data_IF_825365568148
#
_entry.id   IF_825365568148
#
_cell.length_a   1.000
_cell.length_b   1.000
_cell.length_c   1.000
_cell.angle_alpha   90.00
_cell.angle_beta   90.00
_cell.angle_gamma   90.00
#
_symmetry.space_group_name_H-M   'P 1'
#
loop_
_entity.id
_entity.type
_entity.pdbx_description
1 polymer ?
#
# COMPACT_ATOMS: atom_id res chain seq x y z
N UNK A 1 -1.17 30.34 -9.06
CA UNK A 1 -1.52 28.62 -9.20
C UNK A 1 -2.50 28.44 -8.00
N UNK A 2 -3.90 27.96 -8.32
CA UNK A 2 -5.11 27.97 -6.63
C UNK A 2 -4.76 26.46 -6.58
N UNK A 3 -4.25 25.82 -5.27
CA UNK A 3 -3.86 25.00 -4.63
C UNK A 3 -5.54 24.60 -4.45
N UNK A 4 -6.15 24.02 -5.16
CA UNK A 4 -7.38 23.28 -4.81
C UNK A 4 -7.50 22.22 -3.62
N UNK A 5 -8.11 22.40 -2.45
CA UNK A 5 -7.97 21.74 -1.49
C UNK A 5 -8.54 21.09 -1.56
N UNK A 6 -7.88 19.38 -1.49
CA UNK A 6 -8.67 18.51 -1.38
C UNK A 6 -9.41 18.16 -0.08
N UNK A 7 -10.92 17.93 -0.81
CA UNK A 7 -11.81 17.53 0.58
C UNK A 7 -11.55 16.25 0.90
N UNK A 8 -12.42 16.35 2.15
CA UNK A 8 -12.11 15.27 3.11
C UNK A 8 -12.64 14.34 2.46
N UNK A 9 -13.76 13.44 1.38
CA UNK A 9 -14.12 12.53 1.03
C UNK A 9 -13.15 12.19 -0.22
N UNK A 10 -12.59 13.36 -0.55
CA UNK A 10 -11.50 12.83 -1.65
C UNK A 10 -10.11 12.09 -1.22
N UNK A 11 -9.64 12.54 0.69
CA UNK A 11 -8.69 11.82 1.02
C UNK A 11 -9.38 10.78 1.25
N UNK A 12 -10.47 10.46 1.76
CA UNK A 12 -11.09 9.17 2.19
C UNK A 12 -11.00 8.10 1.26
N UNK A 13 -11.66 8.26 0.09
CA UNK A 13 -12.15 7.51 -0.71
C UNK A 13 -10.16 7.32 -2.02
N UNK A 14 -9.45 7.76 -2.03
CA UNK A 14 -8.11 7.80 -1.99
C UNK A 14 -7.68 6.74 -0.90
N UNK A 15 -7.69 7.12 0.09
CA UNK A 15 -6.97 6.12 1.22
C UNK A 15 -7.94 4.41 0.81
N UNK A 16 -9.04 4.34 0.81
CA UNK A 16 -9.76 3.26 0.56
C UNK A 16 -9.65 2.82 -0.73
N UNK A 17 -9.12 3.31 -1.73
CA UNK A 17 -8.95 3.15 -3.01
C UNK A 17 -7.37 2.38 -3.05
N UNK A 18 -6.74 3.03 -2.36
CA UNK A 18 -5.47 2.51 -1.91
C UNK A 18 -4.81 1.00 -0.99
N UNK A 19 -6.12 0.97 -0.64
CA UNK A 19 -5.84 -0.29 0.54
C UNK A 19 -6.47 -1.37 0.19
N UNK A 20 -7.93 -0.76 -0.83
CA UNK A 20 -8.94 -2.20 -1.29
C UNK A 20 -8.00 -2.65 -2.40
N UNK A 21 -7.18 -3.86 -2.04
CA UNK A 21 -6.40 -4.39 -3.18
C UNK A 21 -7.20 -6.04 -3.73
N UNK A 22 -7.07 -6.13 -4.82
CA UNK A 22 -7.86 -7.48 -4.80
C UNK A 22 -6.59 -8.62 -4.43
N UNK A 23 -5.13 -7.92 -4.23
CA UNK A 23 -4.42 -9.26 -3.39
C UNK A 23 -4.85 -9.34 -1.90
N UNK A 24 -5.05 -8.19 -1.24
CA UNK A 24 -5.53 -7.71 0.39
C UNK A 24 -7.07 -9.47 0.39
N UNK A 25 -7.33 -9.07 -0.32
CA UNK A 25 -8.82 -9.63 -0.46
C UNK A 25 -8.60 -10.92 -0.07
N UNK A 26 -7.71 -11.51 -1.64
CA UNK A 26 -7.56 -13.07 -1.86
C UNK A 26 -6.81 -13.09 -0.93
N UNK A 27 -5.58 -12.67 -0.18
CA UNK A 27 -5.26 -12.92 1.05
C UNK A 27 -5.20 -13.51 2.41
N UNK A 28 -6.57 -12.17 2.37
CA UNK A 28 -7.69 -12.31 3.70
C UNK A 28 -8.24 -13.70 3.97
N UNK A 29 -8.99 -13.66 2.59
CA UNK A 29 -9.90 -14.76 2.42
C UNK A 29 -8.86 -15.77 2.40
N UNK A 30 -7.96 -16.56 2.01
CA UNK A 30 -7.38 -17.63 2.21
C UNK A 30 -6.69 -17.63 3.81
N UNK A 31 -6.49 -16.84 4.46
CA UNK A 31 -6.46 -16.64 5.79
C UNK A 31 -7.34 -17.12 6.53
N UNK A 32 -8.92 -16.49 6.51
CA UNK A 32 -9.88 -16.66 7.35
C UNK A 32 -10.57 -18.10 6.39
N UNK A 33 -10.43 -18.49 5.66
CA UNK A 33 -10.75 -19.98 5.46
C UNK A 33 -10.62 -21.17 6.34
N UNK A 34 -9.10 -20.73 7.17
CA UNK A 34 -9.22 -21.80 7.60
C UNK A 34 -9.50 -21.65 9.18
N UNK A 35 -10.18 -20.59 9.41
CA UNK A 35 -11.01 -20.08 10.82
C UNK A 35 -12.47 -20.20 10.65
N UNK A 36 -12.94 -20.73 9.12
CA UNK A 36 -14.63 -20.55 9.16
C UNK A 36 -15.00 -19.55 9.62
N UNK A 37 -16.32 -19.47 10.03
CA UNK A 37 -17.15 -18.99 10.90
C UNK A 37 -16.61 -17.68 11.90
N UNK A 38 -15.79 -18.74 12.59
CA UNK A 38 -14.85 -17.43 13.21
C UNK A 38 -14.18 -16.56 13.11
N UNK A 39 -13.85 -16.49 11.95
CA UNK A 39 -13.08 -15.11 11.42
C UNK A 39 -13.96 -13.87 11.63
N UNK A 40 -14.80 -13.74 10.88
CA UNK A 40 -15.49 -12.95 11.50
C UNK A 40 -15.57 -12.05 12.85
N UNK A 41 -16.10 -12.88 14.26
CA UNK A 41 -15.76 -12.05 15.16
C UNK A 41 -14.58 -11.89 15.15
N UNK A 42 -13.07 -12.99 14.78
CA UNK A 42 -11.81 -11.93 15.23
C UNK A 42 -10.77 -10.90 14.40
N UNK A 43 -11.48 -10.52 13.35
CA UNK A 43 -11.52 -9.67 12.29
C UNK A 43 -12.13 -8.39 13.16
N UNK A 44 -13.31 -8.47 13.75
CA UNK A 44 -14.08 -7.47 14.62
C UNK A 44 -13.11 -6.99 15.64
N UNK A 45 -12.51 -8.22 16.46
CA UNK A 45 -11.90 -7.68 18.01
C UNK A 45 -10.44 -7.37 17.15
N UNK A 46 -9.72 -7.93 16.62
CA UNK A 46 -8.65 -7.09 16.15
C UNK A 46 -8.99 -5.74 14.95
N UNK A 47 -10.14 -5.43 15.07
CA UNK A 47 -10.12 -4.46 14.65
C UNK A 47 -10.49 -3.03 15.98
N UNK A 48 -10.63 -3.86 16.71
CA UNK A 48 -11.20 -2.40 17.91
C UNK A 48 -9.62 -3.02 18.97
N UNK A 49 -9.36 -3.31 18.74
CA UNK A 49 -7.95 -3.93 20.13
C UNK A 49 -6.60 -2.94 19.41
N UNK A 50 -6.50 -2.92 17.66
CA UNK A 50 -5.31 -2.91 17.41
C UNK A 50 -6.04 -1.72 16.33
N UNK A 51 -6.73 -1.91 15.16
CA UNK A 51 -7.04 -0.97 14.19
C UNK A 51 -7.09 0.38 14.61
N UNK A 52 -8.25 0.57 15.78
CA UNK A 52 -8.98 1.88 15.92
C UNK A 52 -8.16 2.67 16.96
N UNK A 53 -6.76 1.88 18.11
CA UNK A 53 -6.20 2.56 18.50
C UNK A 53 -5.09 3.14 18.17
N UNK A 54 -4.87 2.17 16.89
CA UNK A 54 -3.61 2.70 15.61
C UNK A 54 -3.76 3.85 14.99
N UNK A 55 -5.25 4.06 14.34
CA UNK A 55 -5.87 5.04 13.67
C UNK A 55 -5.73 6.47 14.61
N UNK A 56 -6.58 6.49 15.29
CA UNK A 56 -6.13 7.66 16.60
C UNK A 56 -4.85 8.01 16.97
N UNK A 57 -3.68 6.88 17.10
CA UNK A 57 -2.65 7.38 17.47
C UNK A 57 -1.99 8.48 16.76
N UNK A 58 -2.30 7.43 15.30
CA UNK A 58 -2.11 8.18 13.35
C UNK A 58 -2.89 9.37 13.43
N UNK A 59 -3.56 9.50 13.96
CA UNK A 59 -4.64 11.13 13.65
C UNK A 59 -4.05 12.04 14.80
N UNK A 60 -3.60 11.81 16.16
CA UNK A 60 -3.10 12.78 16.72
C UNK A 60 -1.52 13.33 16.46
N UNK A 61 -0.89 12.27 16.10
CA UNK A 61 0.40 12.31 15.86
C UNK A 61 0.94 13.49 14.23
N UNK A 62 -0.54 13.20 13.30
CA UNK A 62 -0.75 13.75 12.27
C UNK A 62 -1.06 15.54 12.51
N UNK A 63 -2.03 15.38 13.44
CA UNK A 63 -2.66 16.86 13.42
C UNK A 63 -1.77 17.79 14.37
N UNK A 64 -1.17 17.07 15.91
CA UNK A 64 0.07 17.59 16.48
C UNK A 64 0.98 17.75 15.54
N UNK A 65 2.06 17.44 14.36
CA UNK A 65 2.87 17.66 13.77
C UNK A 65 2.99 17.56 12.44
N UNK A 66 1.87 18.86 12.21
CA UNK A 66 1.44 18.66 10.43
C UNK A 66 2.38 18.98 9.67
N UNK A 67 3.93 18.00 9.65
CA UNK A 67 4.97 18.75 8.32
C UNK A 67 5.03 17.44 7.43
N UNK A 68 5.39 17.36 6.56
CA UNK A 68 6.15 16.44 5.30
C UNK A 68 6.93 15.88 5.69
N UNK A 69 7.10 14.73 6.04
CA UNK A 69 7.49 13.31 6.83
C UNK A 69 7.09 12.52 6.98
N UNK A 70 6.02 12.71 8.19
CA UNK A 70 5.00 11.92 8.45
C UNK A 70 5.45 10.86 9.75
N UNK A 71 5.72 9.81 9.61
CA UNK A 71 7.01 8.68 10.54
C UNK A 71 7.85 9.02 10.92
N UNK A 72 8.96 9.86 9.87
CA UNK A 72 9.93 10.44 10.46
C UNK A 72 10.28 11.60 10.88
N UNK A 73 9.55 12.68 10.91
CA UNK A 73 9.44 14.26 11.34
C UNK A 73 8.97 13.41 13.21
N UNK A 74 7.77 12.13 12.98
CA UNK A 74 7.35 11.59 14.60
C UNK A 74 8.16 10.98 15.31
N UNK A 75 9.12 10.42 14.85
CA UNK A 75 10.31 9.89 15.28
C UNK A 75 11.84 10.76 15.61
N UNK A 76 11.83 11.67 14.67
CA UNK A 76 12.71 12.94 14.92
C UNK A 76 13.00 13.85 15.98
N UNK A 77 11.11 13.98 16.13
CA UNK A 77 10.83 14.95 17.47
C UNK A 77 10.89 14.53 18.55
N UNK A 78 10.85 12.84 18.71
CA UNK A 78 10.61 12.32 19.86
C UNK A 78 12.41 11.87 20.58
N UNK A 79 13.00 11.01 19.23
CA UNK A 79 14.25 10.31 19.67
C UNK A 79 15.50 11.20 18.90
N UNK A 80 15.01 12.05 18.42
CA UNK A 80 16.60 12.60 17.56
C UNK A 80 16.68 12.29 15.81
N UNK A 81 17.51 12.90 15.27
CA UNK A 81 17.58 13.10 14.10
C UNK A 81 18.04 11.34 13.43
N UNK A 82 19.11 11.27 14.37
CA UNK A 82 19.60 9.49 13.80
C UNK A 82 18.12 8.43 13.61
N UNK A 83 17.59 8.58 14.63
CA UNK A 83 16.77 7.39 14.44
C UNK A 83 15.19 8.03 13.67
N UNK A 84 15.33 8.98 13.22
CA UNK A 84 14.28 9.43 12.31
C UNK A 84 15.05 8.88 10.62
N UNK A 85 15.80 9.34 11.17
CA UNK A 85 16.43 8.63 9.56
C UNK A 85 16.72 7.12 9.42
N UNK A 86 16.93 6.78 10.84
CA UNK A 86 17.01 4.86 10.39
C UNK A 86 15.31 4.33 10.07
N UNK A 87 14.16 5.10 10.73
CA UNK A 87 13.08 4.50 10.60
C UNK A 87 12.52 4.61 9.21
N UNK A 88 13.09 5.79 8.42
CA UNK A 88 12.90 6.40 6.91
C UNK A 88 13.26 5.51 6.16
N UNK A 89 14.68 4.81 6.23
CA UNK A 89 15.44 3.98 5.62
C UNK A 89 14.76 2.10 5.88
N UNK A 90 14.61 1.80 6.68
CA UNK A 90 13.77 0.58 7.06
C UNK A 90 12.20 1.14 6.27
N UNK A 91 11.50 1.81 6.49
CA UNK A 91 10.84 1.96 5.77
C UNK A 91 10.56 1.71 4.32
N UNK A 92 11.89 2.66 3.82
CA UNK A 92 11.92 2.56 2.12
C UNK A 92 12.42 1.16 1.70
N UNK A 93 13.13 0.52 2.63
CA UNK A 93 13.69 -0.63 2.12
C UNK A 93 12.56 -1.82 2.35
N UNK A 94 11.69 -1.42 3.49
CA UNK A 94 10.68 -2.33 3.32
C UNK A 94 9.29 -2.52 1.91
N UNK A 95 9.36 -0.87 1.48
CA UNK A 95 8.88 -1.10 0.25
C UNK A 95 9.21 -1.50 -1.03
N UNK A 96 10.34 -1.35 -1.15
CA UNK A 96 11.18 -2.17 -2.06
C UNK A 96 10.63 -3.90 -2.31
N UNK A 97 10.67 -4.55 -1.41
CA UNK A 97 10.57 -5.78 -1.05
C UNK A 97 8.92 -6.03 -1.47
N UNK A 98 8.34 -4.94 -0.82
CA UNK A 98 6.61 -4.49 -1.16
C UNK A 98 6.16 -4.60 -2.22
N UNK A 99 7.00 -4.02 -3.13
CA UNK A 99 6.89 -3.26 -4.79
C UNK A 99 7.35 -4.80 -5.74
N UNK A 100 8.51 -5.24 -5.58
CA UNK A 100 8.75 -6.71 -6.08
C UNK A 100 7.14 -7.67 -5.57
N UNK A 101 6.86 -7.82 -4.64
CA UNK A 101 6.12 -9.12 -4.50
C UNK A 101 4.73 -8.61 -5.11
N UNK A 102 4.36 -7.55 -4.97
CA UNK A 102 3.23 -7.16 -5.90
C UNK A 102 2.97 -7.15 -7.33
N UNK A 103 4.30 -7.00 -8.08
CA UNK A 103 4.69 -6.64 -9.57
C UNK A 103 4.65 -8.41 -9.53
N UNK A 104 4.96 -8.91 -8.92
CA UNK A 104 4.93 -10.96 -9.26
C UNK A 104 3.81 -11.14 -9.25
N UNK A 105 3.13 -10.68 -8.30
CA UNK A 105 1.65 -10.97 -7.75
C UNK A 105 0.59 -11.01 -9.40
N UNK A 106 0.82 -9.13 -9.68
CA UNK A 106 0.20 -8.97 -10.65
C UNK A 106 0.43 -9.70 -12.21
N UNK A 107 2.02 -10.02 -11.97
CA UNK A 107 2.53 -10.79 -12.64
C UNK A 107 1.55 -11.89 -13.68
N UNK A 108 1.98 -12.93 -12.10
CA UNK A 108 0.84 -14.20 -12.00
C UNK A 108 -0.76 -14.12 -12.71
N UNK A 109 -1.21 -12.94 -11.91
CA UNK A 109 -2.47 -12.93 -12.53
C UNK A 109 -2.23 -12.45 -13.63
N UNK A 110 -1.61 -12.11 -14.32
CA UNK A 110 -1.68 -11.80 -16.06
C UNK A 110 -1.44 -12.92 -17.15
N UNK A 111 -0.87 -14.29 -16.32
CA UNK A 111 -0.57 -15.22 -17.01
C UNK A 111 -1.49 -15.97 -16.49
N UNK A 112 -2.30 -16.00 -15.63
CA UNK A 112 -3.77 -16.32 -15.86
C UNK A 112 -4.99 -16.37 -16.14
N UNK A 113 -4.84 -14.72 -16.89
CA UNK A 113 -5.96 -13.70 -17.33
C UNK A 113 -5.65 -14.42 -19.10
N UNK A 114 -4.98 -14.24 -19.37
CA UNK A 114 -4.15 -14.82 -20.86
C UNK A 114 -4.19 -16.42 -21.61
N UNK A 115 -4.84 -17.23 -20.02
CA UNK A 115 -5.22 -18.85 -19.82
C UNK A 115 -4.03 -19.49 -20.46
N UNK A 116 -2.86 -18.59 -19.65
CA UNK A 116 -1.32 -19.67 -19.97
C UNK A 116 -0.53 -19.64 -18.39
N UNK A 117 -1.03 -20.25 -17.71
CA UNK A 117 -0.85 -20.83 -15.96
C UNK A 117 1.28 -21.01 -15.98
N UNK A 118 1.34 -21.52 -16.87
CA UNK A 118 2.55 -22.25 -17.25
C UNK A 118 3.93 -20.64 -17.27
N UNK A 119 3.51 -19.68 -17.79
CA UNK A 119 3.73 -18.91 -18.13
C UNK A 119 4.45 -18.47 -16.61
N UNK A 120 3.70 -18.61 -15.60
CA UNK A 120 3.39 -17.85 -14.37
C UNK A 120 4.79 -18.34 -13.36
N UNK A 121 5.72 -19.64 -13.78
CA UNK A 121 6.93 -20.35 -13.35
C UNK A 121 7.85 -20.01 -14.31
N UNK A 122 7.75 -19.66 -15.60
CA UNK A 122 8.68 -18.81 -16.51
C UNK A 122 9.58 -17.77 -15.64
N UNK A 123 10.83 -18.05 -15.30
CA UNK A 123 11.63 -16.76 -14.79
C UNK A 123 11.76 -15.78 -15.65
N UNK A 124 12.25 -15.80 -16.71
CA UNK A 124 12.11 -14.30 -17.94
C UNK A 124 11.07 -13.93 -18.06
N UNK A 125 10.01 -14.63 -18.29
CA UNK A 125 8.58 -14.32 -18.40
C UNK A 125 8.01 -12.95 -17.03
N UNK A 126 8.18 -13.38 -16.14
CA UNK A 126 7.97 -12.43 -14.71
C UNK A 126 8.60 -11.68 -14.68
N UNK A 127 9.75 -12.09 -15.21
CA UNK A 127 11.01 -10.74 -14.66
C UNK A 127 10.62 -9.25 -15.57
N UNK A 128 10.36 -10.03 -17.43
CA UNK A 128 9.94 -8.78 -18.14
C UNK A 128 8.78 -8.62 -18.02
N UNK A 129 8.05 -9.02 -17.76
CA UNK A 129 6.07 -8.45 -17.49
C UNK A 129 6.48 -7.63 -16.23
N UNK A 130 7.12 -7.72 -14.83
CA UNK A 130 7.47 -7.01 -14.12
C UNK A 130 8.10 -5.64 -14.30
N UNK A 131 8.95 -5.65 -15.18
CA UNK A 131 10.02 -4.30 -15.54
C UNK A 131 9.14 -4.00 -16.45
N UNK A 132 8.62 -4.22 -17.44
CA UNK A 132 7.61 -3.70 -18.21
C UNK A 132 6.36 -2.56 -17.47
N UNK A 133 5.46 -3.47 -16.47
CA UNK A 133 4.41 -2.59 -15.84
C UNK A 133 5.05 -1.55 -14.68
N UNK A 134 6.57 -1.90 -14.40
CA UNK A 134 6.99 -1.17 -13.45
C UNK A 134 7.45 0.33 -14.56
N UNK A 135 8.27 -0.08 -15.47
CA UNK A 135 8.51 1.17 -16.28
C UNK A 135 6.80 1.84 -16.18
N UNK A 136 6.22 1.28 -17.11
CA UNK A 136 4.95 2.12 -17.46
C UNK A 136 4.01 2.55 -16.71
N UNK A 137 4.09 2.01 -14.79
CA UNK A 137 3.39 3.09 -14.12
C UNK A 137 4.26 3.99 -13.90
N UNK A 138 5.91 3.88 -13.75
CA UNK A 138 6.52 5.22 -13.76
C UNK A 138 6.61 6.03 -14.02
N UNK A 139 6.29 5.77 -15.60
CA UNK A 139 6.22 6.87 -16.68
C UNK A 139 4.88 7.65 -16.50
N UNK A 140 3.92 7.43 -16.31
CA UNK A 140 2.48 8.07 -15.88
C UNK A 140 2.34 8.29 -14.95
N UNK A 141 2.96 8.03 -13.59
CA UNK A 141 3.60 8.56 -12.21
C UNK A 141 4.36 10.31 -12.84
N UNK A 142 5.59 9.88 -13.66
CA UNK A 142 5.75 11.27 -14.03
C UNK A 142 4.92 12.43 -14.40
N UNK A 143 3.84 11.96 -15.38
CA UNK A 143 3.03 13.38 -15.83
C UNK A 143 1.88 13.64 -14.59
N UNK A 144 2.13 13.19 -13.72
CA UNK A 144 1.89 14.24 -12.45
C UNK A 144 0.22 13.41 -12.52
N UNK A 145 -0.63 14.39 -11.10
CA UNK A 145 -1.91 13.76 -10.87
C UNK A 145 -3.14 14.26 -11.87
N UNK A 146 -2.44 14.81 -12.46
CA UNK A 146 -3.77 15.41 -13.82
C UNK A 146 -4.13 14.43 -14.52
N UNK A 147 -3.28 13.16 -14.80
CA UNK A 147 -3.77 12.06 -15.39
C UNK A 147 -4.45 11.23 -14.41
N UNK A 148 -4.70 10.74 -12.56
CA UNK A 148 -5.19 10.26 -11.86
C UNK A 148 -6.79 10.97 -12.23
N UNK A 149 -7.03 12.19 -11.80
CA UNK A 149 -8.45 12.41 -11.93
C UNK A 149 -9.09 11.68 -13.54
N UNK A 150 -8.69 11.26 -14.25
CA UNK A 150 -9.40 10.42 -15.05
C UNK A 150 -9.91 8.96 -14.88
N UNK A 151 -8.88 8.36 -13.62
CA UNK A 151 -9.73 7.35 -13.22
C UNK A 151 -10.14 7.43 -12.26
#
# INVERSE_FOLDING_TARGET
>A
MSIKKIGLWDLVFMNVSALFGIRWIAKSTASSFGLGLGAIPAWVVFAFIFFVPCALVCAELASTYPRDGGMYEWVKEAYGEKYGFMVSWLNWTAKILWYTSFLTFLTVNVAFAVNMPELSENKPFVLIVSLAVFWVLSFICTKGMSFGKIF
#
